data_IF_827636462227
#
_entry.id   IF_827636462227
#
_cell.length_a   1.000
_cell.length_b   1.000
_cell.length_c   1.000
_cell.angle_alpha   90.00
_cell.angle_beta   90.00
_cell.angle_gamma   90.00
#
_symmetry.space_group_name_H-M   'P 1'
#
loop_
_entity.id
_entity.type
_entity.pdbx_description
1 polymer ?
#
# COMPACT_ATOMS: atom_id res chain seq x y z
N UNK A 1 59.28 -42.05 29.86
CA UNK A 1 59.47 -43.03 30.57
C UNK A 1 59.06 -41.99 31.78
N UNK A 2 59.08 -42.47 33.01
CA UNK A 2 57.79 -41.96 34.29
C UNK A 2 58.57 -41.34 34.95
N UNK A 3 57.48 -40.67 35.94
CA UNK A 3 57.96 -40.38 37.42
C UNK A 3 56.31 -40.35 38.25
N UNK A 4 56.02 -41.47 38.44
CA UNK A 4 54.99 -41.05 39.57
C UNK A 4 55.46 -40.49 40.75
N UNK A 5 54.82 -39.84 41.94
CA UNK A 5 54.62 -39.60 43.08
C UNK A 5 53.79 -40.00 43.91
N UNK A 6 53.34 -41.00 44.63
CA UNK A 6 53.76 -41.07 45.57
C UNK A 6 52.40 -40.58 46.74
N UNK A 7 50.99 -41.67 47.01
CA UNK A 7 50.23 -41.05 47.85
C UNK A 7 50.60 -41.56 49.76
N UNK A 8 50.33 -40.48 50.17
CA UNK A 8 50.27 -40.19 51.80
C UNK A 8 49.02 -40.29 52.10
N UNK A 9 48.67 -40.49 53.27
CA UNK A 9 47.57 -41.21 54.00
C UNK A 9 46.90 -39.91 54.51
N UNK A 10 45.09 -39.73 54.70
CA UNK A 10 44.53 -38.99 55.13
C UNK A 10 44.09 -39.22 57.08
N UNK A 11 44.57 -37.57 57.59
CA UNK A 11 44.71 -37.61 58.81
C UNK A 11 43.11 -37.45 59.60
N UNK A 12 42.81 -38.08 60.77
CA UNK A 12 41.50 -37.94 61.30
C UNK A 12 40.58 -36.98 61.55
N UNK A 13 38.97 -37.10 60.88
CA UNK A 13 38.52 -36.27 61.37
C UNK A 13 38.03 -36.10 62.74
N UNK A 14 37.82 -34.54 63.17
CA UNK A 14 37.42 -34.08 64.16
C UNK A 14 35.92 -33.47 63.94
N UNK A 15 34.98 -34.18 64.36
CA UNK A 15 33.33 -33.90 64.22
C UNK A 15 33.21 -32.53 65.47
N UNK A 16 32.71 -31.35 64.85
CA UNK A 16 32.24 -30.35 65.85
C UNK A 16 30.49 -30.20 65.09
N UNK A 17 29.89 -30.37 66.67
CA UNK A 17 28.16 -30.38 66.48
C UNK A 17 27.91 -28.58 66.00
N UNK A 18 27.68 -28.61 64.84
CA UNK A 18 26.45 -27.18 64.41
C UNK A 18 25.55 -27.66 64.91
N UNK A 19 24.48 -26.31 65.48
CA UNK A 19 22.94 -26.72 65.83
C UNK A 19 22.60 -26.30 64.61
N UNK A 20 21.09 -26.61 64.86
CA UNK A 20 20.23 -26.77 63.66
C UNK A 20 19.70 -25.28 63.82
N UNK A 21 19.48 -24.45 62.84
CA UNK A 21 19.03 -23.20 62.42
C UNK A 21 17.80 -23.78 62.03
N UNK A 22 16.79 -23.16 62.30
CA UNK A 22 15.09 -23.14 61.20
C UNK A 22 15.56 -23.09 59.60
N UNK A 23 14.86 -23.36 58.83
CA UNK A 23 14.52 -23.23 57.53
C UNK A 23 14.15 -21.33 57.24
N UNK A 24 14.63 -21.09 56.55
CA UNK A 24 13.69 -19.57 55.89
C UNK A 24 13.03 -19.91 55.34
N UNK A 25 11.89 -19.13 54.81
CA UNK A 25 10.84 -18.95 53.97
C UNK A 25 11.28 -19.20 52.52
N UNK A 26 11.49 -20.15 51.66
CA UNK A 26 11.53 -19.95 50.03
C UNK A 26 10.59 -18.71 49.47
N UNK A 27 10.69 -17.85 49.25
CA UNK A 27 9.82 -17.21 47.97
C UNK A 27 9.44 -17.48 46.66
N UNK A 28 8.95 -18.24 46.19
CA UNK A 28 9.00 -18.17 44.99
C UNK A 28 8.54 -17.09 44.08
N UNK A 29 8.97 -16.33 43.24
CA UNK A 29 8.46 -15.62 42.50
C UNK A 29 7.96 -16.62 41.49
N UNK A 30 6.79 -16.00 40.79
CA UNK A 30 5.97 -16.34 40.01
C UNK A 30 6.56 -15.33 38.58
N UNK A 31 7.37 -15.78 37.93
CA UNK A 31 7.43 -14.97 36.68
C UNK A 31 5.79 -15.13 36.04
N UNK A 32 5.36 -13.96 36.60
CA UNK A 32 4.13 -13.66 34.94
C UNK A 32 4.47 -13.65 33.74
N UNK A 33 4.11 -13.85 32.69
CA UNK A 33 4.55 -13.54 31.38
C UNK A 33 4.07 -11.96 31.01
N UNK A 34 4.83 -11.10 30.61
CA UNK A 34 4.57 -9.97 30.22
C UNK A 34 3.74 -10.18 29.23
N UNK A 35 2.84 -9.25 28.57
CA UNK A 35 1.95 -9.75 27.58
C UNK A 35 2.31 -8.95 26.40
N UNK A 36 2.69 -9.55 25.71
CA UNK A 36 3.53 -9.13 24.42
C UNK A 36 2.81 -8.08 23.58
N UNK A 37 3.12 -6.69 23.75
CA UNK A 37 2.73 -5.24 23.58
C UNK A 37 2.76 -5.88 21.73
N UNK A 38 1.16 -6.27 21.05
CA UNK A 38 0.89 -6.09 19.97
C UNK A 38 1.52 -5.27 19.76
N UNK A 39 2.19 -4.29 18.54
CA UNK A 39 2.30 -2.93 17.74
C UNK A 39 0.61 -2.50 17.48
N UNK A 40 0.25 -1.49 18.53
CA UNK A 40 -0.33 -0.92 18.19
C UNK A 40 -0.27 -0.03 16.78
N UNK A 41 -0.63 0.24 15.69
CA UNK A 41 -0.81 0.66 14.96
C UNK A 41 -1.31 1.87 15.07
N UNK A 42 -0.72 2.84 15.49
CA UNK A 42 -1.48 4.22 15.22
C UNK A 42 -1.72 4.77 14.18
N UNK A 43 -3.02 4.67 13.66
CA UNK A 43 -3.97 5.08 12.25
C UNK A 43 -3.31 6.55 12.06
N UNK A 44 -2.60 6.76 11.53
CA UNK A 44 -2.55 7.50 10.53
C UNK A 44 -3.69 8.21 10.89
N UNK A 45 -3.47 9.92 10.63
CA UNK A 45 -5.20 9.97 11.04
C UNK A 45 -5.27 10.38 9.57
N UNK A 46 -6.95 10.30 8.81
CA UNK A 46 -7.61 10.10 8.26
C UNK A 46 -7.24 11.39 7.14
N UNK A 47 -6.44 11.25 6.23
CA UNK A 47 -6.79 12.60 5.87
C UNK A 47 -7.88 13.74 5.26
N UNK A 48 -8.31 15.10 4.62
CA UNK A 48 -9.42 15.48 4.91
C UNK A 48 -9.55 15.20 3.51
N UNK A 49 -10.96 15.15 3.18
CA UNK A 49 -11.49 14.71 2.03
C UNK A 49 -11.43 13.22 1.78
N UNK A 50 -11.39 12.85 2.64
CA UNK A 50 -11.63 11.11 2.33
C UNK A 50 -13.12 11.52 2.75
N UNK A 51 -13.08 9.96 1.64
CA UNK A 51 -14.99 10.59 1.28
C UNK A 51 -15.12 8.43 0.52
N UNK A 52 -16.52 8.27 1.40
CA UNK A 52 -16.80 6.51 0.48
C UNK A 52 -17.36 7.07 -0.69
N UNK A 53 -16.73 6.42 -2.01
CA UNK A 53 -17.64 6.39 -2.88
C UNK A 53 -19.19 5.68 -3.02
N UNK A 54 -19.76 5.82 -3.40
CA UNK A 54 -21.23 5.20 -4.32
C UNK A 54 -21.09 3.64 -4.80
N UNK A 55 -21.82 2.94 -4.45
CA UNK A 55 -22.13 1.28 -5.01
C UNK A 55 -22.49 1.33 -6.13
N UNK A 56 -22.68 2.44 -6.91
CA UNK A 56 -23.17 2.34 -8.11
C UNK A 56 -22.20 1.73 -9.29
N UNK A 57 -22.84 1.17 -10.03
CA UNK A 57 -21.62 0.01 -11.05
C UNK A 57 -22.55 0.53 -12.89
N UNK A 58 -23.42 0.98 -12.66
CA UNK A 58 -23.99 1.67 -14.02
C UNK A 58 -23.16 2.18 -15.02
N UNK A 59 -22.95 1.69 -16.03
CA UNK A 59 -21.81 2.11 -17.23
C UNK A 59 -22.57 3.86 -17.43
N UNK A 60 -21.49 4.39 -18.02
CA UNK A 60 -21.53 6.06 -18.33
C UNK A 60 -20.19 6.30 -19.34
N UNK A 61 -20.57 6.76 -20.87
CA UNK A 61 -19.36 6.90 -21.24
C UNK A 61 -19.31 8.57 -21.09
N UNK A 62 -17.85 8.89 -21.09
CA UNK A 62 -17.42 10.18 -20.42
C UNK A 62 -15.88 10.28 -21.90
N UNK A 63 -15.97 10.86 -22.21
CA UNK A 63 -15.06 11.40 -23.50
C UNK A 63 -14.94 10.05 -24.74
N UNK A 64 -15.88 9.55 -24.71
CA UNK A 64 -15.34 8.18 -26.00
C UNK A 64 -15.39 6.74 -25.29
N UNK A 65 -14.75 7.52 -24.03
CA UNK A 65 -14.57 5.86 -22.56
C UNK A 65 -15.49 5.94 -21.93
N UNK A 66 -15.71 4.40 -21.85
CA UNK A 66 -17.04 3.82 -20.61
C UNK A 66 -15.85 3.86 -19.60
N UNK A 67 -16.86 3.96 -18.68
CA UNK A 67 -16.57 3.64 -17.21
C UNK A 67 -17.75 3.47 -16.37
N UNK A 68 -17.84 3.26 -15.03
CA UNK A 68 -18.94 3.02 -14.06
C UNK A 68 -19.09 4.00 -13.47
N UNK A 69 -20.11 4.18 -13.10
CA UNK A 69 -20.98 5.26 -12.03
C UNK A 69 -19.80 5.77 -10.92
N UNK A 70 -19.62 4.61 -10.12
CA UNK A 70 -18.75 5.13 -8.71
C UNK A 70 -17.25 5.31 -9.56
N UNK A 71 -16.85 5.46 -10.26
CA UNK A 71 -15.28 5.45 -10.57
C UNK A 71 -15.63 7.18 -11.09
N UNK A 72 -16.54 7.59 -12.11
CA UNK A 72 -16.81 8.97 -12.39
C UNK A 72 -17.30 9.92 -11.04
N UNK A 73 -17.68 9.38 -10.28
CA UNK A 73 -18.21 9.87 -8.54
C UNK A 73 -17.05 10.69 -7.87
N UNK A 74 -16.03 9.18 -7.93
CA UNK A 74 -14.51 9.62 -7.86
C UNK A 74 -13.52 10.54 -8.20
N UNK A 75 -14.07 10.23 -9.34
CA UNK A 75 -13.08 11.66 -10.48
C UNK A 75 -13.83 13.18 -10.30
N UNK A 76 -15.07 13.03 -10.14
CA UNK A 76 -16.06 14.26 -9.63
C UNK A 76 -15.37 14.77 -8.58
N UNK A 77 -14.85 13.97 -6.92
CA UNK A 77 -14.77 14.27 -6.05
C UNK A 77 -13.03 14.51 -6.01
N UNK A 78 -12.30 14.13 -6.65
CA UNK A 78 -11.06 14.25 -7.52
C UNK A 78 -10.71 15.45 -7.72
N UNK A 79 -11.82 15.74 -8.55
CA UNK A 79 -11.44 17.24 -9.42
C UNK A 79 -11.77 18.56 -8.18
N UNK A 80 -13.05 18.06 -7.55
CA UNK A 80 -13.22 19.25 -6.43
C UNK A 80 -12.01 19.49 -5.43
N UNK A 81 -11.41 18.39 -5.18
CA UNK A 81 -9.84 18.16 -4.24
C UNK A 81 -8.72 19.02 -5.22
N UNK A 82 -8.73 18.48 -6.33
CA UNK A 82 -7.46 19.25 -7.15
C UNK A 82 -7.61 20.49 -7.84
N UNK A 83 -8.75 20.71 -8.23
CA UNK A 83 -8.84 22.40 -8.45
C UNK A 83 -8.04 23.25 -9.16
N UNK A 84 -7.29 21.93 -10.04
CA UNK A 84 -6.50 22.94 -10.83
C UNK A 84 -7.14 22.59 -12.62
N UNK A 85 -6.03 23.09 -13.53
CA UNK A 85 -6.42 23.25 -15.07
C UNK A 85 -7.20 21.86 -15.76
N UNK A 86 -6.45 20.60 -14.60
CA UNK A 86 -6.91 19.30 -15.97
C UNK A 86 -8.21 18.80 -15.35
N UNK A 87 -9.10 18.86 -16.58
CA UNK A 87 -10.14 18.56 -16.44
C UNK A 87 -10.38 16.99 -16.57
N UNK A 88 -10.31 16.00 -15.00
CA UNK A 88 -10.16 15.13 -15.63
C UNK A 88 -11.46 14.14 -15.13
N UNK A 89 -12.56 14.86 -15.15
CA UNK A 89 -14.14 14.36 -15.69
C UNK A 89 -14.53 13.92 -16.86
N UNK A 90 -13.71 14.65 -17.66
CA UNK A 90 -13.95 14.39 -19.26
C UNK A 90 -12.80 14.47 -19.92
N UNK A 91 -12.10 15.64 -21.00
CA UNK A 91 -10.87 15.80 -21.70
C UNK A 91 -9.67 14.90 -21.34
N UNK A 92 -9.48 15.27 -20.19
CA UNK A 92 -8.03 14.45 -20.02
C UNK A 92 -8.14 12.64 -19.65
N UNK A 93 -9.48 12.80 -19.70
CA UNK A 93 -9.82 11.14 -19.90
C UNK A 93 -8.60 10.22 -21.09
N UNK A 94 -7.96 9.57 -20.80
CA UNK A 94 -6.92 8.97 -22.73
C UNK A 94 -7.24 7.50 -22.55
N UNK A 95 -7.71 6.83 -21.15
CA UNK A 95 -8.33 5.93 -21.59
C UNK A 95 -9.36 5.50 -20.18
N UNK A 96 -10.36 4.46 -20.64
CA UNK A 96 -11.28 4.08 -19.69
C UNK A 96 -11.33 2.72 -19.36
N UNK A 97 -12.21 1.75 -18.23
CA UNK A 97 -12.57 0.89 -18.35
C UNK A 97 -12.99 0.45 -19.52
N UNK A 98 -13.13 -1.13 -19.24
CA UNK A 98 -13.59 -2.09 -20.07
C UNK A 98 -12.99 -2.40 -21.33
N UNK A 99 -12.20 -1.38 -21.41
CA UNK A 99 -11.14 -1.41 -22.82
C UNK A 99 -10.25 -1.89 -22.59
N UNK A 100 -9.55 -2.84 -23.95
CA UNK A 100 -8.80 -4.09 -23.87
C UNK A 100 -7.64 -2.70 -25.42
N UNK A 101 -6.80 -2.63 -24.99
CA UNK A 101 -5.27 -2.16 -25.53
C UNK A 101 -4.45 -3.14 -25.62
N UNK A 102 -4.59 -4.15 -25.71
CA UNK A 102 -3.62 -5.15 -25.69
C UNK A 102 -2.56 -5.29 -24.36
N UNK A 103 -1.56 -5.42 -24.61
CA UNK A 103 -0.21 -5.85 -23.99
C UNK A 103 0.03 -4.35 -23.44
N UNK A 104 -0.25 -4.10 -23.66
CA UNK A 104 0.30 -1.97 -23.41
C UNK A 104 -0.54 -1.49 -22.11
N UNK A 105 -1.45 -2.06 -21.76
CA UNK A 105 -2.34 -1.97 -20.90
C UNK A 105 -2.38 -3.47 -19.77
N UNK A 106 -1.64 -4.27 -19.73
CA UNK A 106 -1.37 -5.05 -18.57
C UNK A 106 -2.47 -6.09 -18.38
N UNK A 107 -3.91 -5.45 -18.73
CA UNK A 107 -5.25 -5.92 -18.45
C UNK A 107 -5.63 -5.47 -17.78
N UNK A 108 -4.84 -3.89 -16.92
CA UNK A 108 -6.01 -3.52 -16.00
C UNK A 108 -7.59 -3.09 -16.16
N UNK A 109 -7.24 -2.65 -17.37
CA UNK A 109 -8.76 -2.26 -18.41
C UNK A 109 -9.65 -2.88 -18.41
N UNK A 110 -10.09 -4.57 -18.17
CA UNK A 110 -10.14 -5.28 -18.77
C UNK A 110 -11.87 -5.34 -17.93
N UNK A 111 -11.45 -4.88 -16.92
CA UNK A 111 -12.76 -4.62 -16.15
C UNK A 111 -12.98 -3.19 -15.82
N UNK A 112 -13.76 -2.56 -14.58
CA UNK A 112 -14.36 -1.45 -13.86
C UNK A 112 -12.96 -0.57 -12.92
N UNK A 113 -13.62 0.60 -12.89
CA UNK A 113 -12.47 1.33 -12.21
C UNK A 113 -11.29 1.57 -12.36
N UNK A 114 -10.58 1.22 -13.24
CA UNK A 114 -9.27 1.84 -14.43
C UNK A 114 -9.77 2.83 -15.20
N UNK A 115 -8.79 4.16 -14.74
CA UNK A 115 -8.92 4.96 -15.80
C UNK A 115 -7.40 5.41 -15.94
N UNK A 116 -6.79 6.18 -17.37
CA UNK A 116 -5.88 6.93 -17.52
C UNK A 116 -6.36 8.32 -17.64
N UNK A 117 -5.44 8.88 -17.42
CA UNK A 117 -5.32 10.82 -17.11
C UNK A 117 -3.98 11.10 -17.67
N UNK A 118 -4.60 12.10 -18.89
CA UNK A 118 -3.68 13.28 -19.25
C UNK A 118 -3.02 14.14 -18.36
N UNK A 119 -1.98 14.28 -18.35
CA UNK A 119 -1.12 15.18 -17.61
C UNK A 119 -0.69 16.69 -18.20
N UNK A 120 -1.25 16.30 -19.65
CA UNK A 120 -0.98 17.62 -20.80
C UNK A 120 -2.15 18.33 -20.87
N UNK A 121 -1.22 19.47 -20.80
CA UNK A 121 -2.80 21.26 -20.88
C UNK A 121 -3.12 20.83 -22.26
N UNK A 122 -4.94 20.86 -22.39
CA UNK A 122 -5.60 20.58 -22.91
C UNK A 122 -5.29 21.18 -25.01
N UNK A 123 -5.21 20.55 -25.82
CA UNK A 123 -4.57 20.87 -26.91
C UNK A 123 -3.38 20.98 -27.06
N UNK A 124 -2.67 20.66 -25.79
CA UNK A 124 -1.61 20.96 -26.38
C UNK A 124 0.13 19.31 -26.42
N UNK A 125 0.76 19.70 -26.07
CA UNK A 125 1.73 18.75 -25.96
C UNK A 125 2.60 19.24 -24.50
N UNK A 126 2.10 20.30 -23.46
CA UNK A 126 2.85 20.96 -23.01
C UNK A 126 2.48 20.06 -21.89
N UNK A 127 3.29 19.04 -20.93
CA UNK A 127 2.92 18.93 -19.51
C UNK A 127 2.70 19.90 -18.44
N UNK A 128 2.18 19.96 -17.62
CA UNK A 128 1.91 20.74 -16.01
C UNK A 128 2.21 20.18 -15.10
N UNK A 129 3.35 19.99 -14.92
CA UNK A 129 4.52 19.12 -13.46
C UNK A 129 3.80 19.40 -12.58
N UNK A 130 3.86 20.87 -12.05
CA UNK A 130 2.96 21.50 -11.16
C UNK A 130 1.62 21.08 -10.28
N UNK A 131 0.78 20.33 -11.60
CA UNK A 131 -0.42 19.55 -11.27
C UNK A 131 -0.76 18.77 -11.01
N UNK A 132 0.90 17.48 -11.27
CA UNK A 132 0.77 16.13 -11.32
C UNK A 132 0.74 15.86 -9.52
N UNK A 133 1.36 16.19 -8.53
CA UNK A 133 1.58 16.18 -7.53
C UNK A 133 0.03 16.28 -6.36
N UNK A 134 -0.15 17.51 -6.60
CA UNK A 134 -1.66 17.87 -6.28
C UNK A 134 -2.77 17.24 -6.52
N UNK A 135 -2.71 16.40 -8.18
CA UNK A 135 -3.67 15.66 -8.77
C UNK A 135 -3.47 14.34 -7.92
N UNK A 136 -2.54 13.57 -8.13
CA UNK A 136 -2.19 12.25 -7.57
C UNK A 136 -2.46 12.18 -6.09
N UNK A 137 -1.85 13.22 -5.55
CA UNK A 137 -2.77 13.02 -3.94
C UNK A 137 -4.45 13.56 -3.76
N UNK A 138 -5.03 14.51 -4.91
CA UNK A 138 -6.26 14.36 -4.90
C UNK A 138 -7.20 13.17 -5.24
N UNK A 139 -6.52 12.28 -6.44
CA UNK A 139 -6.83 11.21 -6.63
C UNK A 139 -6.83 10.09 -5.42
N UNK A 140 -5.96 10.18 -4.45
CA UNK A 140 -5.73 9.23 -3.83
C UNK A 140 -6.74 9.03 -2.34
N UNK A 141 -6.99 10.79 -2.19
CA UNK A 141 -8.16 10.78 -1.05
C UNK A 141 -9.33 10.63 -1.39
N UNK A 142 -9.31 10.53 -2.69
CA UNK A 142 -10.67 10.27 -3.80
C UNK A 142 -10.84 8.65 -3.30
N UNK A 143 -10.20 7.70 -3.01
CA UNK A 143 -9.79 6.59 -3.16
C UNK A 143 -9.60 5.90 -4.34
N UNK A 144 -8.72 6.40 -5.20
CA UNK A 144 -7.82 5.51 -5.73
C UNK A 144 -6.79 5.28 -5.32
N UNK A 145 -6.02 4.15 -6.26
CA UNK A 145 -4.48 3.91 -6.24
C UNK A 145 -3.98 4.87 -7.22
N UNK A 146 -3.02 5.83 -7.24
CA UNK A 146 -3.06 6.66 -8.36
C UNK A 146 -1.48 6.88 -8.80
N UNK A 147 -0.64 6.75 -9.75
CA UNK A 147 0.58 6.83 -10.21
C UNK A 147 1.08 7.48 -11.20
N UNK A 148 1.60 8.36 -11.20
CA UNK A 148 2.38 9.18 -12.69
C UNK A 148 3.40 7.82 -13.33
N UNK A 149 2.82 7.79 -14.21
CA UNK A 149 3.93 6.88 -15.48
C UNK A 149 4.46 7.89 -16.21
N UNK A 150 5.75 8.06 -16.31
CA UNK A 150 6.65 8.91 -16.96
C UNK A 150 6.64 7.86 -18.48
N UNK A 151 7.32 8.99 -19.28
CA UNK A 151 7.84 8.73 -20.47
C UNK A 151 8.45 7.83 -20.38
N UNK A 152 8.09 6.11 -21.64
CA UNK A 152 9.13 5.35 -21.55
C UNK A 152 9.14 4.30 -20.48
N UNK A 153 8.10 4.67 -19.34
CA UNK A 153 8.14 4.14 -18.02
C UNK A 153 7.63 2.17 -18.05
N UNK A 154 6.64 2.10 -19.00
CA UNK A 154 6.01 0.90 -19.32
C UNK A 154 6.77 0.06 -20.48
N UNK A 155 6.85 0.80 -21.64
CA UNK A 155 7.57 0.52 -22.79
C UNK A 155 8.26 1.44 -23.63
N UNK A 156 9.06 1.71 -24.50
CA UNK A 156 9.87 2.99 -25.06
C UNK A 156 8.85 3.99 -25.42
N UNK A 157 7.46 3.81 -25.97
CA UNK A 157 6.90 4.42 -26.53
C UNK A 157 5.48 4.94 -25.65
N UNK A 158 5.74 4.22 -24.33
CA UNK A 158 4.61 4.60 -23.68
C UNK A 158 4.37 6.24 -22.82
N UNK A 159 2.87 6.86 -22.90
CA UNK A 159 2.90 7.95 -23.01
C UNK A 159 2.98 8.62 -21.70
N UNK A 160 3.57 9.94 -21.12
CA UNK A 160 3.04 10.67 -19.56
C UNK A 160 1.73 10.29 -19.35
N UNK A 161 1.38 9.88 -18.73
CA UNK A 161 -0.13 9.99 -17.79
C UNK A 161 -0.24 9.35 -16.25
N UNK A 162 -1.06 9.89 -15.62
CA UNK A 162 -1.40 9.17 -14.50
C UNK A 162 -2.52 8.25 -14.80
N UNK A 163 -2.21 6.73 -13.75
CA UNK A 163 -2.77 5.34 -13.78
C UNK A 163 -3.29 5.61 -12.59
N UNK A 164 -4.99 5.64 -12.76
CA UNK A 164 -5.51 5.19 -11.31
C UNK A 164 -6.78 4.33 -11.50
N UNK A 165 -6.66 3.50 -10.00
CA UNK A 165 -7.73 2.20 -10.10
C UNK A 165 -8.45 2.70 -8.56
N UNK A 166 -9.61 2.70 -8.67
CA UNK A 166 -10.60 3.08 -7.77
C UNK A 166 -10.70 1.64 -7.07
N UNK A 167 -10.28 2.02 -5.57
CA UNK A 167 -10.26 0.95 -4.61
C UNK A 167 -12.15 0.32 -4.22
N UNK A 168 -11.95 -1.03 -3.67
CA UNK A 168 -13.22 -1.06 -3.62
C UNK A 168 -14.22 -1.72 -5.07
N UNK A 169 -13.75 -1.07 -6.00
CA UNK A 169 -14.53 -1.54 -7.19
C UNK A 169 -14.90 -3.30 -7.22
N UNK A 170 -15.78 -3.28 -7.59
CA UNK A 170 -16.11 -4.75 -7.65
C UNK A 170 -16.02 -5.14 -9.21
N UNK A 171 -15.82 -4.67 -10.16
CA UNK A 171 -15.26 -4.99 -11.26
C UNK A 171 -14.29 -4.78 -11.78
N UNK A 172 -13.32 -4.35 -10.64
CA UNK A 172 -11.80 -4.52 -11.48
C UNK A 172 -11.33 -5.56 -11.70
N UNK A 173 -10.67 -5.79 -12.74
CA UNK A 173 -10.05 -7.33 -12.92
C UNK A 173 -8.98 -7.75 -12.44
N UNK A 174 -8.26 -8.64 -12.49
CA UNK A 174 -7.77 -9.11 -12.05
C UNK A 174 -6.33 -8.57 -11.38
N UNK A 175 -6.11 -8.66 -13.01
CA UNK A 175 -4.38 -7.22 -12.85
C UNK A 175 -4.51 -6.04 -12.37
N UNK A 176 -5.83 -4.94 -12.25
CA UNK A 176 -6.42 -4.13 -11.30
C UNK A 176 -6.04 -4.44 -10.37
N UNK A 177 -6.46 -5.60 -9.91
CA UNK A 177 -6.57 -6.25 -8.22
C UNK A 177 -5.28 -6.17 -7.63
N UNK A 178 -4.05 -6.70 -8.26
CA UNK A 178 -3.17 -7.19 -7.84
C UNK A 178 -2.25 -6.22 -8.36
N UNK A 179 -2.07 -4.51 -8.55
CA UNK A 179 -1.53 -3.59 -9.37
C UNK A 179 -2.30 -2.87 -7.11
N UNK A 180 -2.86 -2.77 -6.55
CA UNK A 180 -3.72 -2.95 -5.00
C UNK A 180 -2.72 -3.73 -4.37
N UNK A 181 -3.19 -5.28 -3.80
CA UNK A 181 -2.70 -5.80 -2.92
C UNK A 181 -1.25 -6.71 -3.34
N UNK A 182 -0.82 -6.81 -4.70
CA UNK A 182 -0.06 -7.98 -5.10
C UNK A 182 1.23 -7.31 -4.74
N UNK A 183 2.32 -7.68 -4.75
CA UNK A 183 3.49 -7.83 -3.88
C UNK A 183 4.44 -7.02 -4.52
N UNK A 184 3.79 -5.95 -5.73
CA UNK A 184 3.78 -4.74 -5.81
C UNK A 184 3.12 -3.75 -5.74
N UNK A 185 2.39 -4.00 -5.32
CA UNK A 185 0.96 -3.61 -5.21
C UNK A 185 0.93 -2.01 -4.01
N UNK A 186 -0.26 -0.91 -4.74
CA UNK A 186 -0.01 0.07 -3.82
C UNK A 186 0.19 0.10 -2.19
N UNK A 187 -1.01 -0.63 -1.79
CA UNK A 187 -0.89 -0.43 -0.51
C UNK A 187 0.29 -1.42 0.63
N UNK A 188 1.28 -1.69 -0.03
CA UNK A 188 2.61 -1.67 0.10
C UNK A 188 3.65 -0.91 -0.41
N UNK A 189 3.09 0.63 -0.34
CA UNK A 189 3.89 1.64 -1.20
C UNK A 189 4.86 1.40 -2.49
N UNK A 190 4.08 0.95 -3.36
CA UNK A 190 5.33 0.35 -4.56
C UNK A 190 4.30 1.04 -5.88
N UNK A 191 4.78 0.84 -6.70
CA UNK A 191 4.42 1.39 -8.13
C UNK A 191 3.55 0.79 -9.08
N UNK A 192 2.95 -0.73 -8.48
CA UNK A 192 1.75 -1.09 -9.06
C UNK A 192 2.46 -2.37 -10.40
N UNK A 193 3.64 -1.94 -10.56
CA UNK A 193 4.16 -2.80 -11.93
C UNK A 193 5.20 -3.90 -11.79
N UNK A 194 5.07 -4.72 -12.21
CA UNK A 194 6.09 -6.15 -12.14
C UNK A 194 7.11 -5.43 -12.94
N UNK A 195 8.20 -6.14 -12.53
CA UNK A 195 9.39 -5.39 -13.38
C UNK A 195 10.52 -6.69 -13.36
N UNK A 196 11.11 -7.00 -14.56
CA UNK A 196 11.57 -8.00 -14.86
C UNK A 196 12.38 -8.17 -13.67
N UNK A 197 13.13 -7.63 -12.46
CA UNK A 197 14.29 -7.46 -11.68
C UNK A 197 13.58 -8.34 -10.50
N UNK A 198 11.93 -7.92 -10.54
CA UNK A 198 11.23 -9.00 -9.52
C UNK A 198 11.14 -8.32 -8.07
N UNK A 199 11.90 -7.42 -8.36
CA UNK A 199 12.38 -6.12 -7.00
C UNK A 199 10.98 -5.35 -7.42
N UNK A 200 10.08 -5.05 -6.03
CA UNK A 200 9.41 -3.92 -6.23
C UNK A 200 9.57 -2.35 -6.26
N UNK A 201 9.44 -1.22 -6.89
CA UNK A 201 9.71 -0.17 -7.18
C UNK A 201 9.24 0.83 -6.29
N UNK A 202 9.41 1.43 -5.22
CA UNK A 202 8.98 2.53 -4.76
C UNK A 202 8.49 3.56 -5.58
N UNK A 203 7.35 3.68 -4.79
CA UNK A 203 6.46 4.89 -5.26
C UNK A 203 7.24 6.45 -4.77
N UNK A 204 7.42 7.06 -6.35
CA UNK A 204 7.58 8.52 -6.53
C UNK A 204 6.79 9.28 -5.94
N UNK A 205 6.02 9.40 -5.35
CA UNK A 205 4.62 10.08 -4.89
C UNK A 205 4.43 9.88 -3.48
N UNK A 206 5.30 9.03 -2.92
CA UNK A 206 5.45 8.78 -1.67
C UNK A 206 4.00 7.11 -1.40
N UNK A 207 3.74 7.43 0.20
CA UNK A 207 3.18 5.76 0.37
C UNK A 207 1.42 6.08 0.06
N UNK A 208 0.83 4.55 0.48
CA UNK A 208 -0.69 4.62 0.81
C UNK A 208 -1.37 5.67 1.10
N UNK A 209 -2.36 6.49 1.25
CA UNK A 209 -3.24 7.03 1.66
C UNK A 209 -4.45 6.37 2.01
N UNK A 210 -4.66 6.18 3.09
CA UNK A 210 -5.68 5.13 3.38
C UNK A 210 -7.01 6.08 3.94
N UNK A 211 -8.11 6.20 3.61
CA UNK A 211 -9.48 6.93 3.92
C UNK A 211 -9.96 5.23 5.17
N UNK A 212 -11.19 5.97 6.03
CA UNK A 212 -10.89 4.99 7.31
C UNK A 212 -12.37 3.73 6.60
N UNK A 213 -12.95 4.62 5.69
CA UNK A 213 -13.88 3.26 4.73
C UNK A 213 -12.98 2.07 3.98
N UNK A 214 -11.97 2.23 3.24
CA UNK A 214 -10.85 1.35 3.09
C UNK A 214 -10.53 0.03 3.82
N UNK A 215 -10.01 1.00 4.94
CA UNK A 215 -9.94 0.14 6.58
C UNK A 215 -10.88 -0.41 6.66
N UNK A 216 -12.27 -0.23 6.66
CA UNK A 216 -13.57 -0.96 7.24
C UNK A 216 -13.77 -2.06 5.87
N UNK A 217 -12.89 -1.66 5.05
CA UNK A 217 -12.97 -2.94 3.89
C UNK A 217 -12.29 -3.43 3.93
N UNK A 218 -11.13 -4.49 5.26
CA UNK A 218 -9.83 -4.71 5.11
C UNK A 218 -8.82 -4.38 4.28
N UNK A 219 -8.79 -2.99 3.43
CA UNK A 219 -7.70 -2.88 3.11
C UNK A 219 -7.38 -1.60 3.87
N UNK A 220 -5.82 -2.54 4.66
CA UNK A 220 -5.01 -1.76 5.55
C UNK A 220 -3.67 -1.71 5.00
N UNK A 221 -3.12 -1.24 5.86
CA UNK A 221 -1.73 -0.42 5.36
C UNK A 221 -0.69 -2.21 5.39
N UNK A 222 -0.63 -2.40 4.26
CA UNK A 222 0.62 -3.81 4.37
C UNK A 222 1.96 -3.65 4.10
N UNK A 223 2.19 -2.49 4.58
CA UNK A 223 3.90 -2.18 4.86
C UNK A 223 4.22 -2.50 6.29
#
# INVERSE_FOLDING_TARGET
>A
MPVTPTYLPPAPMTVTPTGTTPPAPTLTITLTPLPSATPTIMPTPEPLGCWHPPEDYSRVEVNGWEINRRTHAMLEHAAQLYGGELEITGYHITQGSYHDNGAASFGTHLGGGAVDLSVMRKGTYTVLWDDVEPLVHALRVSGFAAWLRAYGELSPDSPIHIHAIAIGDRELSEAAQDQLTGPFGYFRGYTGVPIASAIPAEDRHGGPILCQWMIDMCYADLR
#
